data_IF_653423178302
#
_entry.id   IF_653423178302
#
_cell.length_a   1.000
_cell.length_b   1.000
_cell.length_c   1.000
_cell.angle_alpha   90.00
_cell.angle_beta   90.00
_cell.angle_gamma   90.00
#
_symmetry.space_group_name_H-M   'P 1'
#
loop_
_entity.id
_entity.type
_entity.pdbx_description
1 polymer ?
#
# COMPACT_ATOMS: atom_id res chain seq x y z
N UNK A 1 5.29 -13.82 1.46
CA UNK A 1 5.68 -12.60 1.39
C UNK A 1 4.98 -11.75 2.18
N UNK A 2 5.13 -11.39 3.64
CA UNK A 2 3.71 -11.40 5.08
C UNK A 2 3.14 -10.16 4.18
N UNK A 3 1.98 -9.96 4.81
CA UNK A 3 1.05 -9.06 4.56
C UNK A 3 1.04 -8.54 5.98
N UNK A 4 0.29 -6.99 5.74
CA UNK A 4 0.34 -5.80 6.70
C UNK A 4 0.72 -5.65 7.46
N UNK A 5 0.13 -6.43 8.49
CA UNK A 5 0.75 -6.70 10.15
C UNK A 5 0.86 -8.33 10.80
N UNK A 6 1.67 -8.83 11.21
CA UNK A 6 1.93 -10.40 11.39
C UNK A 6 2.08 -10.26 13.58
N UNK A 7 1.08 -10.94 13.37
CA UNK A 7 1.05 -11.79 14.93
C UNK A 7 1.61 -13.28 15.34
N UNK A 8 1.62 -13.60 16.14
CA UNK A 8 1.83 -14.96 16.75
C UNK A 8 1.28 -15.41 18.02
N UNK A 9 0.64 -16.39 18.27
CA UNK A 9 0.10 -16.60 19.52
C UNK A 9 0.70 -17.83 19.90
N UNK A 10 0.09 -18.47 21.26
CA UNK A 10 0.36 -19.71 21.88
C UNK A 10 -0.84 -20.26 21.46
N UNK A 11 -2.35 -20.05 21.21
CA UNK A 11 -3.56 -20.40 20.88
C UNK A 11 -3.97 -20.10 22.05
N UNK A 12 -3.92 -19.36 23.23
CA UNK A 12 -4.50 -18.96 24.33
C UNK A 12 -5.28 -17.40 24.00
N UNK A 13 -5.56 -16.96 22.78
CA UNK A 13 -6.14 -15.54 22.33
C UNK A 13 -5.45 -14.72 22.59
N UNK A 14 -3.84 -14.82 23.10
CA UNK A 14 -3.18 -13.55 22.99
C UNK A 14 -2.19 -13.15 22.05
N UNK A 15 -2.33 -12.09 21.43
CA UNK A 15 -1.35 -11.92 20.33
C UNK A 15 0.08 -11.10 21.18
N UNK A 16 0.95 -11.97 20.22
CA UNK A 16 2.50 -11.23 20.51
C UNK A 16 2.63 -10.74 19.38
N UNK A 17 3.50 -9.11 19.24
CA UNK A 17 3.75 -8.40 17.80
C UNK A 17 4.63 -7.46 18.43
N UNK A 18 5.18 -6.89 17.77
CA UNK A 18 5.86 -5.44 17.96
C UNK A 18 4.95 -4.16 17.87
N UNK A 19 4.88 -3.94 19.36
CA UNK A 19 4.29 -2.34 19.23
C UNK A 19 4.84 -1.29 19.11
N UNK A 20 4.25 -0.25 18.92
CA UNK A 20 5.09 1.16 18.31
C UNK A 20 6.76 1.52 18.63
N UNK A 21 6.58 1.07 20.22
CA UNK A 21 8.33 1.34 20.33
C UNK A 21 9.50 0.51 19.61
N UNK A 22 8.56 -0.33 19.65
CA UNK A 22 9.44 -1.52 18.83
C UNK A 22 9.76 -1.39 17.56
N UNK A 23 8.51 -1.17 17.06
CA UNK A 23 8.56 -0.77 15.22
C UNK A 23 9.42 -0.20 14.86
N UNK A 24 9.44 1.34 15.92
CA UNK A 24 10.35 2.37 15.46
C UNK A 24 11.55 2.30 15.90
N UNK A 25 12.25 1.18 16.88
CA UNK A 25 13.72 1.11 16.85
C UNK A 25 14.19 0.43 15.48
N UNK A 26 13.16 -0.55 15.32
CA UNK A 26 13.84 -1.78 14.24
C UNK A 26 13.58 -0.74 12.94
N UNK A 27 12.77 0.13 12.42
CA UNK A 27 13.17 0.80 11.56
C UNK A 27 14.30 2.08 11.15
N UNK A 28 14.44 2.26 12.86
CA UNK A 28 15.83 3.22 12.56
C UNK A 28 17.23 2.26 12.95
N UNK A 29 17.17 0.79 12.73
CA UNK A 29 18.28 0.14 12.97
C UNK A 29 19.01 0.29 14.08
N UNK A 30 18.03 0.80 14.80
CA UNK A 30 18.55 0.44 16.32
C UNK A 30 18.37 -0.98 17.19
N UNK A 31 17.46 -1.78 16.58
CA UNK A 31 17.24 -3.40 16.87
C UNK A 31 17.97 -4.60 16.26
N UNK A 32 18.29 -5.43 16.69
CA UNK A 32 18.58 -6.53 15.50
C UNK A 32 17.46 -6.95 14.91
N UNK A 33 16.41 -6.41 14.47
CA UNK A 33 15.65 -7.53 13.96
C UNK A 33 15.45 -5.99 12.49
N UNK A 34 15.04 -6.95 11.24
CA UNK A 34 15.77 -5.81 9.99
C UNK A 34 13.78 -6.27 9.69
N UNK A 35 13.29 -6.55 10.19
CA UNK A 35 11.44 -6.68 9.48
C UNK A 35 10.65 -6.10 11.34
N UNK A 36 9.53 -5.36 11.07
CA UNK A 36 8.59 -5.29 11.95
C UNK A 36 7.49 -6.35 11.76
N UNK A 37 7.37 -6.75 10.60
CA UNK A 37 6.12 -8.24 10.24
C UNK A 37 6.56 -9.17 10.29
N UNK A 38 7.79 -9.64 10.64
CA UNK A 38 8.42 -10.67 10.28
C UNK A 38 8.05 -11.96 11.68
N UNK A 39 7.37 -13.49 11.75
CA UNK A 39 7.09 -14.08 12.59
C UNK A 39 7.85 -14.33 13.39
N UNK A 40 9.40 -14.60 12.53
CA UNK A 40 10.22 -15.18 13.40
C UNK A 40 11.18 -14.42 14.12
N UNK A 41 10.74 -13.05 13.90
CA UNK A 41 11.38 -12.32 14.69
C UNK A 41 10.63 -11.87 15.87
N UNK A 42 9.35 -12.03 15.47
CA UNK A 42 8.50 -11.25 16.84
C UNK A 42 8.66 -12.45 17.76
N UNK A 43 8.61 -13.87 17.40
CA UNK A 43 8.53 -15.08 17.70
C UNK A 43 9.68 -15.21 18.72
N UNK A 44 11.19 -15.32 18.11
CA UNK A 44 12.65 -14.83 18.79
C UNK A 44 12.42 -13.63 19.87
N UNK A 45 12.38 -12.60 19.59
CA UNK A 45 12.09 -11.18 21.24
C UNK A 45 11.18 -11.91 22.14
N UNK A 46 9.88 -12.27 21.86
CA UNK A 46 9.15 -12.97 23.08
C UNK A 46 9.55 -14.67 23.42
N UNK A 47 10.79 -15.09 23.06
CA UNK A 47 11.49 -16.14 23.55
C UNK A 47 11.15 -17.78 23.07
N UNK A 48 10.56 -17.40 21.75
CA UNK A 48 10.57 -18.62 21.34
C UNK A 48 11.48 -18.81 19.82
N UNK A 49 12.08 -19.61 20.00
CA UNK A 49 13.34 -20.00 18.76
C UNK A 49 13.55 -21.44 18.30
N UNK A 50 13.65 -21.21 16.98
CA UNK A 50 14.09 -22.48 16.35
C UNK A 50 12.52 -23.11 16.82
N UNK A 51 13.09 -24.72 17.20
CA UNK A 51 11.31 -25.51 17.12
C UNK A 51 10.29 -25.17 17.98
N UNK A 52 10.75 -24.00 18.80
CA UNK A 52 9.68 -23.63 19.79
C UNK A 52 8.60 -22.59 18.75
N UNK A 53 9.22 -22.13 18.03
CA UNK A 53 8.65 -20.93 16.70
C UNK A 53 7.40 -21.82 16.18
N UNK A 54 7.45 -23.25 15.87
CA UNK A 54 6.67 -24.01 14.95
C UNK A 54 5.47 -24.62 15.75
N UNK A 55 6.01 -24.11 17.42
CA UNK A 55 4.84 -24.43 18.44
C UNK A 55 3.76 -22.81 18.11
N UNK A 56 3.68 -21.93 17.55
CA UNK A 56 2.73 -21.03 17.74
C UNK A 56 2.31 -20.54 16.45
N UNK A 57 1.28 -20.18 16.63
CA UNK A 57 -0.20 -20.01 15.63
C UNK A 57 0.74 -18.56 14.71
N UNK A 58 0.51 -18.53 13.64
CA UNK A 58 1.54 -17.43 12.66
C UNK A 58 -0.05 -16.50 12.36
N UNK A 59 -0.27 -15.55 11.80
CA UNK A 59 -1.32 -14.36 11.40
C UNK A 59 -0.88 -13.96 10.57
N UNK A 60 -1.58 -13.04 9.57
CA UNK A 60 -1.44 -12.19 9.31
C UNK A 60 -2.79 -10.99 9.10
N UNK A 61 -2.88 -10.05 9.26
CA UNK A 61 -4.00 -9.34 9.51
C UNK A 61 -3.94 -7.99 8.47
N UNK A 62 -4.67 -7.26 7.52
CA UNK A 62 -5.08 -6.62 6.54
C UNK A 62 -6.04 -5.30 7.30
N UNK A 63 -5.62 -4.20 7.88
CA UNK A 63 -6.39 -3.20 8.53
C UNK A 63 -7.26 -2.96 7.60
N UNK A 64 -7.26 -2.58 6.44
CA UNK A 64 -7.95 -2.09 5.50
C UNK A 64 -9.29 -2.91 5.33
N UNK A 65 -8.78 -4.38 4.14
CA UNK A 65 -10.23 -5.22 4.44
C UNK A 65 -10.66 -6.34 5.80
N UNK A 66 -9.82 -5.86 6.80
CA UNK A 66 -10.34 -6.32 7.80
C UNK A 66 -10.33 -8.19 7.91
N UNK A 67 -9.52 -8.14 7.20
CA UNK A 67 -9.21 -9.63 7.26
C UNK A 67 -7.93 -10.63 8.09
N UNK A 68 -7.95 -11.98 8.36
CA UNK A 68 -7.47 -12.55 8.96
C UNK A 68 -7.02 -13.25 7.65
N UNK A 69 -5.71 -13.79 7.98
CA UNK A 69 -4.94 -15.13 6.96
C UNK A 69 -4.11 -15.62 8.24
N UNK A 70 -4.28 -17.12 8.17
CA UNK A 70 -3.80 -18.61 8.53
C UNK A 70 -1.96 -18.18 7.87
N UNK A 71 -1.60 -18.28 8.58
CA UNK A 71 -0.20 -18.86 8.21
C UNK A 71 0.53 -19.93 8.38
N UNK A 72 0.42 -20.32 9.75
CA UNK A 72 0.70 -21.93 10.23
C UNK A 72 -0.15 -21.70 11.25
N UNK A 73 -0.60 -23.10 11.71
CA UNK A 73 -1.37 -23.45 13.24
C UNK A 73 -0.75 -24.29 13.81
N UNK A 74 0.53 -23.82 14.75
CA UNK A 74 1.33 -25.30 15.67
C UNK A 74 0.35 -25.24 17.18
N UNK A 75 -0.61 -24.43 17.45
CA UNK A 75 -1.33 -24.57 19.12
C UNK A 75 -2.65 -24.73 18.52
N UNK A 76 -3.51 -24.61 19.26
CA UNK A 76 -5.28 -24.51 19.10
C UNK A 76 -5.30 -23.34 18.50
N UNK A 77 -6.22 -23.34 17.34
CA UNK A 77 -6.50 -22.45 16.71
C UNK A 77 -7.48 -21.30 17.04
N UNK A 78 -7.16 -20.07 17.76
CA UNK A 78 -7.34 -18.88 17.93
C UNK A 78 -7.52 -17.50 17.57
N UNK A 79 -7.86 -18.17 16.07
CA UNK A 79 -7.77 -17.05 14.84
C UNK A 79 -8.98 -16.26 15.14
N UNK A 80 -10.47 -16.66 15.32
CA UNK A 80 -11.45 -15.54 15.92
C UNK A 80 -11.00 -14.57 17.02
N UNK A 81 -10.51 -15.06 18.14
CA UNK A 81 -10.18 -13.94 19.32
C UNK A 81 -8.88 -13.05 18.48
N UNK A 82 -7.38 -13.62 17.81
CA UNK A 82 -6.85 -12.88 17.49
C UNK A 82 -7.39 -11.66 16.54
N UNK A 83 -8.76 -12.39 15.48
CA UNK A 83 -9.25 -11.21 14.85
C UNK A 83 -10.17 -10.10 15.10
N UNK A 84 -10.80 -10.41 16.14
CA UNK A 84 -11.57 -9.72 17.16
C UNK A 84 -10.48 -8.45 18.07
N UNK A 85 -9.74 -9.01 18.28
CA UNK A 85 -8.43 -8.23 18.77
C UNK A 85 -8.00 -7.06 17.85
N UNK A 86 -8.21 -7.39 16.77
CA UNK A 86 -7.07 -6.63 16.05
C UNK A 86 -8.61 -5.46 15.15
N UNK A 87 -9.56 -6.93 15.22
CA UNK A 87 -10.57 -5.10 14.77
C UNK A 87 -10.88 -4.20 15.62
N UNK A 88 -10.90 -4.21 17.27
CA UNK A 88 -11.01 -3.55 18.07
C UNK A 88 -9.44 -2.91 18.27
N UNK A 89 -8.28 -2.74 17.68
CA UNK A 89 -7.09 -1.74 17.79
C UNK A 89 -7.12 -0.75 17.14
N UNK A 90 -6.88 0.07 17.73
CA UNK A 90 -6.65 1.72 17.53
C UNK A 90 -5.07 1.58 16.26
N UNK A 91 -5.07 1.12 15.10
CA UNK A 91 -3.81 1.00 14.52
C UNK A 91 -3.11 2.26 14.31
N UNK A 92 -3.82 3.31 14.32
CA UNK A 92 -3.02 4.59 14.71
C UNK A 92 -2.04 4.72 15.67
N UNK A 93 -2.07 4.02 17.03
CA UNK A 93 -1.10 3.74 18.31
C UNK A 93 -0.10 2.81 18.02
N UNK A 94 -0.03 1.87 16.49
CA UNK A 94 1.35 0.85 16.93
C UNK A 94 1.37 1.61 15.73
N UNK A 95 1.22 2.05 14.76
CA UNK A 95 1.91 2.66 13.12
C UNK A 95 1.15 3.70 12.83
N UNK A 96 2.01 5.22 13.65
CA UNK A 96 1.53 6.80 13.49
C UNK A 96 1.20 6.91 12.23
N UNK A 97 1.68 6.69 10.93
CA UNK A 97 2.12 7.41 9.82
C UNK A 97 1.11 6.22 9.45
N UNK A 98 0.00 5.40 9.56
CA UNK A 98 -0.78 5.14 8.51
C UNK A 98 -2.13 5.84 9.01
N UNK A 99 -2.86 5.71 7.39
CA UNK A 99 -4.22 6.76 7.28
C UNK A 99 -5.12 5.39 7.15
N UNK A 100 -6.06 4.72 7.70
CA UNK A 100 -7.19 4.03 7.84
C UNK A 100 -8.35 4.73 6.79
N UNK A 101 -8.20 4.17 5.70
CA UNK A 101 -9.42 4.78 4.94
C UNK A 101 -9.83 4.16 4.05
N UNK A 102 -11.24 3.60 3.38
CA UNK A 102 -11.43 2.69 2.07
C UNK A 102 -10.86 2.82 0.93
N UNK A 103 -9.94 1.85 0.59
CA UNK A 103 -9.54 1.65 -0.81
C UNK A 103 -10.61 1.57 -1.80
N UNK A 104 -10.37 2.74 -2.85
CA UNK A 104 -11.37 2.95 -3.97
C UNK A 104 -10.58 2.63 -5.31
N UNK A 105 -11.43 1.76 -6.04
CA UNK A 105 -10.59 1.46 -7.33
C UNK A 105 -11.65 2.99 -8.32
N UNK A 106 -10.84 3.86 -8.52
CA UNK A 106 -10.99 4.32 -9.68
C UNK A 106 -11.59 4.13 -11.53
N UNK A 107 -11.16 2.99 -11.47
CA UNK A 107 -11.86 2.40 -12.85
C UNK A 107 -13.07 1.79 -12.92
N UNK A 108 -13.40 1.14 -11.33
CA UNK A 108 -14.52 0.54 -11.43
C UNK A 108 -15.59 1.35 -10.13
N UNK A 109 -15.14 2.12 -9.14
CA UNK A 109 -15.79 3.02 -8.46
C UNK A 109 -16.36 4.33 -8.69
N UNK A 110 -15.78 5.01 -9.12
CA UNK A 110 -15.64 6.35 -9.77
C UNK A 110 -16.12 6.47 -11.22
N UNK A 111 -17.09 7.04 -11.59
CA UNK A 111 -17.47 7.48 -12.91
C UNK A 111 -17.32 8.66 -13.69
N UNK A 112 -15.96 8.85 -14.16
CA UNK A 112 -15.76 10.22 -14.97
C UNK A 112 -16.64 10.27 -16.29
N UNK A 113 -17.06 11.29 -15.91
CA UNK A 113 -17.98 11.80 -17.69
C UNK A 113 -17.53 12.59 -18.13
N UNK A 114 -16.18 13.14 -18.23
CA UNK A 114 -15.20 13.55 -18.94
C UNK A 114 -14.38 14.19 -18.56
N UNK A 115 -13.18 14.59 -19.23
CA UNK A 115 -11.75 15.21 -19.05
C UNK A 115 -11.89 16.76 -19.26
N UNK A 116 -11.60 17.34 -17.74
CA UNK A 116 -11.77 18.86 -17.92
C UNK A 116 -10.65 19.78 -18.07
N UNK A 117 -10.31 20.88 -18.14
CA UNK A 117 -9.01 21.22 -18.05
C UNK A 117 -8.09 21.40 -16.95
N UNK A 118 -8.69 21.22 -15.94
CA UNK A 118 -8.39 21.03 -14.33
C UNK A 118 -7.55 20.07 -14.56
N UNK A 119 -8.38 18.87 -15.24
CA UNK A 119 -7.71 17.29 -15.04
C UNK A 119 -6.15 17.81 -16.30
N UNK A 120 -6.17 17.92 -17.59
CA UNK A 120 -5.35 18.38 -18.03
C UNK A 120 -3.95 19.11 -17.57
N UNK A 121 -4.57 20.20 -16.35
CA UNK A 121 -3.63 20.69 -15.56
C UNK A 121 -2.98 19.89 -14.63
N UNK A 122 -3.79 18.85 -13.92
CA UNK A 122 -2.98 18.10 -12.97
C UNK A 122 -2.30 16.76 -13.77
N UNK A 123 -2.58 16.56 -14.81
CA UNK A 123 -1.59 15.43 -15.89
C UNK A 123 -0.39 16.60 -15.81
N UNK A 124 -0.31 17.29 -16.51
CA UNK A 124 1.15 18.58 -16.54
C UNK A 124 1.60 18.33 -15.18
N UNK A 125 1.25 18.62 -14.37
CA UNK A 125 1.81 18.87 -12.72
C UNK A 125 1.98 17.17 -12.65
N UNK A 126 1.39 16.44 -12.87
CA UNK A 126 2.14 14.97 -12.17
C UNK A 126 3.00 14.37 -13.41
N UNK A 127 3.21 14.99 -15.19
CA UNK A 127 4.12 14.44 -15.30
C UNK A 127 5.53 15.18 -15.59
N UNK A 128 5.44 16.74 -14.71
CA UNK A 128 6.74 16.90 -14.59
C UNK A 128 7.47 16.37 -13.48
N UNK A 129 6.72 15.98 -12.42
CA UNK A 129 7.22 15.04 -11.37
C UNK A 129 7.75 13.66 -11.50
N UNK A 130 6.74 12.88 -12.66
CA UNK A 130 6.46 11.18 -12.48
C UNK A 130 8.31 10.63 -12.70
N UNK A 131 9.10 10.62 -13.24
CA UNK A 131 10.42 10.84 -13.73
C UNK A 131 10.96 10.22 -11.95
N UNK A 132 10.95 11.62 -11.71
CA UNK A 132 11.73 11.77 -9.94
C UNK A 132 10.86 11.16 -9.15
N UNK A 133 10.02 10.41 -8.83
CA UNK A 133 8.86 9.93 -8.14
C UNK A 133 9.66 8.60 -7.77
N UNK A 134 9.42 7.80 -8.92
CA UNK A 134 10.09 6.20 -8.88
C UNK A 134 11.09 5.67 -7.64
N UNK A 135 11.93 6.78 -7.60
CA UNK A 135 13.00 6.70 -6.63
C UNK A 135 12.92 6.80 -4.97
N UNK A 136 12.16 8.42 -4.96
CA UNK A 136 11.78 8.82 -3.72
C UNK A 136 10.78 8.47 -2.71
N UNK A 137 9.86 7.91 -3.63
CA UNK A 137 8.58 7.28 -2.33
C UNK A 137 9.42 6.15 -1.41
N UNK A 138 10.01 4.99 -2.23
CA UNK A 138 10.98 3.74 -1.28
C UNK A 138 11.65 4.77 -0.18
N UNK A 139 12.56 5.09 -0.52
CA UNK A 139 12.91 6.31 0.45
C UNK A 139 12.89 6.94 1.71
N UNK A 140 11.32 7.03 1.65
CA UNK A 140 10.62 8.38 2.31
C UNK A 140 9.95 7.65 3.55
N UNK A 141 9.76 6.16 3.66
CA UNK A 141 8.51 5.24 4.39
C UNK A 141 9.74 4.08 4.73
N UNK A 142 10.00 3.84 5.94
CA UNK A 142 10.93 2.60 6.31
C UNK A 142 10.18 1.44 5.51
N UNK A 143 11.08 0.69 4.85
CA UNK A 143 10.82 -0.39 3.65
C UNK A 143 9.58 -0.94 4.13
N UNK A 144 9.79 -1.55 5.12
CA UNK A 144 8.51 -2.35 6.12
C UNK A 144 7.05 -2.13 6.07
N UNK A 145 6.99 -0.61 6.25
CA UNK A 145 5.48 -0.15 6.40
C UNK A 145 5.44 -0.17 4.72
N UNK A 146 6.24 0.54 3.92
CA UNK A 146 5.82 0.82 2.73
C UNK A 146 5.04 -0.87 2.01
N UNK A 147 6.09 -1.48 2.21
CA UNK A 147 6.02 -2.68 1.26
C UNK A 147 4.48 -3.59 1.69
N UNK A 148 4.27 -3.38 3.13
CA UNK A 148 2.98 -3.74 3.76
C UNK A 148 2.09 -3.01 3.62
N UNK A 149 1.63 -1.49 3.10
CA UNK A 149 0.71 -0.71 2.72
C UNK A 149 0.66 -1.16 1.57
N UNK A 150 1.98 -1.07 0.30
CA UNK A 150 1.58 -1.23 -0.89
C UNK A 150 1.04 -2.60 -1.08
N UNK A 151 1.58 -3.55 0.05
CA UNK A 151 1.25 -5.39 -1.09
C UNK A 151 -0.03 -5.21 -0.17
N UNK A 152 -1.15 -4.40 0.49
CA UNK A 152 -2.67 -4.65 0.95
C UNK A 152 -2.75 -3.89 -0.22
N UNK A 153 -2.38 -2.44 -0.85
CA UNK A 153 -3.59 -1.96 -1.50
C UNK A 153 -3.09 -2.26 -2.81
N UNK A 154 -1.72 -2.69 -3.46
CA UNK A 154 -1.54 -3.36 -4.59
C UNK A 154 -2.71 -4.39 -5.02
N UNK A 155 -2.83 -5.30 -4.21
CA UNK A 155 -3.65 -6.28 -3.88
C UNK A 155 -5.49 -6.22 -4.26
N UNK A 156 -5.82 -5.28 -3.46
CA UNK A 156 -6.98 -4.65 -3.59
C UNK A 156 -7.39 -4.15 -4.75
N UNK A 157 -6.70 -3.17 -5.30
CA UNK A 157 -6.78 -2.28 -6.37
C UNK A 157 -6.00 -2.39 -7.28
N UNK A 158 -4.45 -2.44 -7.28
CA UNK A 158 -3.46 -2.18 -8.00
C UNK A 158 -3.25 -2.90 -8.90
N UNK A 159 -3.48 -4.26 -9.05
CA UNK A 159 -3.67 -5.64 -10.00
C UNK A 159 -4.55 -5.47 -10.73
N UNK A 160 -5.69 -4.35 -10.13
CA UNK A 160 -7.33 -4.42 -11.02
C UNK A 160 -7.12 -3.66 -12.16
N UNK A 161 -6.64 -2.29 -11.32
CA UNK A 161 -5.96 -1.52 -12.43
C UNK A 161 -5.29 -1.59 -13.33
N UNK A 162 -4.09 -2.10 -12.96
CA UNK A 162 -2.81 -2.51 -14.17
C UNK A 162 -3.84 -3.44 -14.92
N UNK A 163 -4.52 -4.56 -14.70
CA UNK A 163 -5.31 -5.75 -15.58
C UNK A 163 -6.24 -4.73 -16.58
N UNK A 164 -6.61 -3.97 -16.18
CA UNK A 164 -7.65 -3.38 -17.11
C UNK A 164 -7.24 -2.03 -18.51
N UNK A 165 -5.72 -1.47 -18.02
CA UNK A 165 -4.74 -0.70 -18.68
C UNK A 165 -3.81 -1.33 -19.33
N UNK A 166 -3.27 -2.65 -18.84
CA UNK A 166 -1.95 -3.69 -19.35
C UNK A 166 -1.56 -3.32 -20.68
N UNK A 167 -2.44 -3.29 -21.74
CA UNK A 167 -2.91 -3.79 -22.86
C UNK A 167 -2.41 -2.58 -24.03
N UNK A 168 -2.50 -1.20 -22.58
CA UNK A 168 -2.40 0.05 -23.88
C UNK A 168 -0.95 0.82 -23.55
N UNK A 169 -0.69 0.41 -22.02
CA UNK A 169 0.65 1.19 -21.64
C UNK A 169 1.64 0.52 -20.78
N UNK A 170 1.55 -1.04 -20.73
CA UNK A 170 2.56 -1.74 -19.96
C UNK A 170 2.50 -1.34 -18.17
N UNK A 171 3.79 -0.95 -18.00
CA UNK A 171 4.06 -0.76 -16.38
C UNK A 171 4.10 0.98 -15.84
N UNK A 172 3.90 1.46 -17.07
CA UNK A 172 3.56 2.95 -16.78
C UNK A 172 2.09 3.46 -15.69
N UNK A 173 1.45 2.83 -15.55
CA UNK A 173 0.61 2.84 -14.72
C UNK A 173 1.00 2.85 -13.43
N UNK A 174 1.63 2.15 -12.76
CA UNK A 174 2.09 1.87 -11.60
C UNK A 174 3.25 2.81 -10.88
N UNK A 175 3.08 4.13 -11.62
CA UNK A 175 4.20 5.29 -10.83
C UNK A 175 2.38 6.05 -10.35
N UNK A 176 1.13 5.93 -10.93
CA UNK A 176 -0.25 5.52 -10.64
C UNK A 176 -0.38 5.28 -9.34
N UNK A 177 -0.75 4.58 -9.82
CA UNK A 177 -1.01 3.52 -8.31
C UNK A 177 0.06 3.37 -7.55
N UNK A 178 1.22 3.85 -7.45
CA UNK A 178 2.30 4.16 -6.24
C UNK A 178 2.06 5.71 -5.64
N UNK A 179 1.04 6.42 -6.18
CA UNK A 179 1.03 7.90 -5.65
C UNK A 179 -0.54 7.97 -5.16
N UNK A 180 -1.04 6.66 -5.24
CA UNK A 180 -2.37 6.47 -4.45
C UNK A 180 -2.18 5.94 -3.51
N UNK A 181 -0.88 4.34 -3.29
CA UNK A 181 -0.41 3.85 -2.06
C UNK A 181 -0.02 5.09 -1.42
N UNK A 182 0.56 5.83 -1.05
CA UNK A 182 0.92 7.16 -1.11
C UNK A 182 0.12 7.71 0.17
N UNK A 183 -1.31 7.91 -0.24
CA UNK A 183 -1.84 8.57 0.48
C UNK A 183 -2.34 7.33 1.56
N UNK A 184 -1.95 6.46 2.07
CA UNK A 184 -2.60 5.58 3.35
C UNK A 184 -0.98 5.81 4.30
N UNK A 185 -0.11 6.73 3.84
CA UNK A 185 1.12 7.25 4.72
C UNK A 185 0.93 8.72 5.08
N UNK A 186 1.64 8.74 6.21
CA UNK A 186 1.45 10.37 6.46
C UNK A 186 2.60 10.53 6.78
N UNK A 187 3.65 10.56 5.96
CA UNK A 187 5.11 11.20 5.51
C UNK A 187 5.33 12.50 4.42
N UNK A 188 6.07 12.69 4.91
CA UNK A 188 6.85 13.96 3.91
C UNK A 188 7.21 13.36 2.95
N UNK A 189 6.63 13.21 1.58
CA UNK A 189 7.05 12.97 0.45
C UNK A 189 8.20 14.06 -0.32
N UNK A 190 9.14 13.93 -0.69
CA UNK A 190 9.87 15.03 -1.41
C UNK A 190 9.64 15.56 -2.45
N UNK A 191 8.85 14.99 -3.43
CA UNK A 191 7.40 15.00 -5.02
C UNK A 191 6.19 15.16 -4.06
N UNK A 192 6.02 16.42 -5.21
CA UNK A 192 4.33 16.14 -5.13
C UNK A 192 3.24 15.90 -5.50
N UNK A 193 3.22 14.68 -4.72
CA UNK A 193 2.17 13.25 -5.39
C UNK A 193 0.53 13.62 -5.59
N UNK A 194 0.37 15.26 -5.48
CA UNK A 194 -1.24 15.73 -5.11
C UNK A 194 -1.74 15.24 -6.98
N UNK A 195 -1.20 15.63 -7.71
CA UNK A 195 -1.72 15.93 -8.93
C UNK A 195 -2.56 14.12 -9.52
N UNK A 196 -1.24 13.14 -9.32
CA UNK A 196 -1.94 11.65 -9.98
C UNK A 196 -3.02 11.37 -8.77
N UNK A 197 -2.97 11.83 -6.99
CA UNK A 197 -4.01 11.55 -6.35
C UNK A 197 -5.57 12.01 -6.78
N UNK A 198 -5.20 13.36 -7.17
CA UNK A 198 -6.64 14.29 -7.16
C UNK A 198 -6.97 13.70 -8.91
N UNK A 199 -6.52 13.21 -9.63
CA UNK A 199 -7.28 12.41 -10.99
C UNK A 199 -7.59 11.11 -10.71
N UNK A 200 -6.92 10.36 -9.55
CA UNK A 200 -7.61 9.30 -9.24
C UNK A 200 -8.88 8.93 -8.55
N UNK A 201 -8.81 10.72 -7.43
CA UNK A 201 -10.10 10.95 -6.77
C UNK A 201 -11.22 11.27 -7.84
N UNK A 202 -10.98 11.97 -8.84
CA UNK A 202 -11.61 11.73 -10.69
C UNK A 202 -11.80 10.22 -10.72
N UNK A 203 -11.79 9.68 -10.88
CA UNK A 203 -12.23 8.60 -11.48
C UNK A 203 -10.71 8.28 -12.57
N UNK A 204 -9.45 8.95 -12.98
CA UNK A 204 -8.50 9.04 -13.68
C UNK A 204 -7.42 8.12 -13.35
N UNK A 205 -6.85 7.59 -14.25
CA UNK A 205 -5.52 6.93 -14.20
C UNK A 205 -4.61 7.63 -15.18
N UNK A 206 -3.67 8.03 -15.09
CA UNK A 206 -2.94 8.34 -15.91
C UNK A 206 -1.37 7.56 -16.35
N UNK A 207 -1.14 7.27 -17.40
CA UNK A 207 -0.41 6.72 -17.54
C UNK A 207 0.61 6.90 -18.91
N UNK A 208 1.72 6.34 -19.27
CA UNK A 208 2.39 7.18 -20.42
C UNK A 208 3.14 6.21 -20.91
N UNK A 209 3.32 6.08 -22.54
CA UNK A 209 3.54 5.01 -23.28
C UNK A 209 5.16 5.35 -23.90
N UNK A 210 5.73 6.33 -23.53
CA UNK A 210 7.05 6.95 -24.47
C UNK A 210 7.12 8.04 -24.83
N UNK A 211 5.52 8.20 -25.40
CA UNK A 211 5.10 9.16 -26.26
C UNK A 211 4.19 9.79 -26.16
N UNK A 212 3.08 9.36 -25.60
CA UNK A 212 1.61 10.36 -25.24
C UNK A 212 1.43 10.11 -23.69
N UNK A 213 0.90 10.70 -23.19
CA UNK A 213 0.28 11.01 -22.11
C UNK A 213 -1.42 10.40 -22.54
N UNK A 214 -1.72 9.62 -21.46
CA UNK A 214 -3.32 9.20 -21.34
C UNK A 214 -3.64 8.89 -19.98
N UNK A 215 -4.87 9.28 -19.93
CA UNK A 215 -6.06 8.95 -18.74
C UNK A 215 -6.93 8.29 -19.32
N UNK A 216 -6.81 7.16 -18.12
CA UNK A 216 -8.18 5.96 -18.71
C UNK A 216 -9.01 6.42 -17.67
N UNK A 217 -10.09 6.31 -17.55
CA UNK A 217 -11.46 6.31 -17.09
C UNK A 217 -12.26 4.64 -16.72
N UNK A 218 -13.63 4.85 -16.13
CA UNK A 218 -13.97 3.58 -16.14
C UNK A 218 -14.05 2.45 -16.77
N UNK A 219 -13.68 1.43 -16.30
CA UNK A 219 -13.32 0.34 -17.00
C UNK A 219 -11.94 -0.22 -17.98
N UNK A 220 -11.11 1.55 -17.43
CA UNK A 220 -10.17 0.80 -18.41
C UNK A 220 -9.95 1.87 -19.67
N UNK A 221 -10.85 2.19 -19.65
CA UNK A 221 -11.17 3.23 -21.28
C UNK A 221 -9.95 4.22 -21.60
N UNK A 222 -9.49 4.63 -22.53
CA UNK A 222 -8.67 5.83 -22.77
C UNK A 222 -9.77 6.61 -23.21
N UNK A 223 -9.54 7.30 -22.26
CA UNK A 223 -10.67 8.61 -22.89
C UNK A 223 -9.98 10.54 -22.65
N UNK A 224 -8.70 10.23 -22.70
CA UNK A 224 -7.98 11.14 -23.18
C UNK A 224 -6.37 11.07 -23.66
N UNK A 225 -6.04 11.94 -24.32
CA UNK A 225 -4.61 10.91 -24.91
C UNK A 225 -3.95 12.60 -25.62
N UNK A 226 -2.78 12.83 -25.20
CA UNK A 226 -1.89 13.94 -25.79
C UNK A 226 -0.07 13.89 -25.81
N UNK A 227 0.04 13.89 -26.59
CA UNK A 227 1.95 13.98 -26.65
C UNK A 227 2.41 15.00 -25.54
N UNK A 228 3.29 14.04 -24.80
CA UNK A 228 4.55 15.00 -24.41
C UNK A 228 5.23 16.44 -24.40
N UNK A 229 4.94 16.46 -25.31
CA UNK A 229 5.42 18.15 -26.44
C UNK A 229 4.41 18.52 -26.13
N UNK A 230 3.32 18.38 -26.70
CA UNK A 230 1.81 19.11 -26.71
C UNK A 230 1.68 19.12 -24.95
N UNK A 231 1.77 18.56 -24.33
CA UNK A 231 1.30 18.66 -22.68
C UNK A 231 1.83 19.68 -22.22
N UNK A 232 4.00 19.71 -22.80
CA UNK A 232 4.45 20.49 -22.15
C UNK A 232 4.16 21.94 -22.49
N UNK A 233 3.69 21.95 -23.72
CA UNK A 233 3.20 23.37 -24.45
C UNK A 233 1.64 24.55 -23.60
N UNK A 234 1.26 23.62 -22.92
CA UNK A 234 -0.38 23.99 -22.26
C UNK A 234 0.02 24.41 -21.05
#
# INVERSE_FOLDING_TARGET
>A
MCKFFSLVSQGDGKPLYFDAEMRKKIIKGKFKYESTDSHTSIADYFGHKGLDEDKLNKYEYDVWTKKIEIDHLGAKDDSKVIKDFCDNLDWTTIVPELRIKPIINPLKDIQTLEVTKADIKLLKEWASVRDSVVDSVWDSVGDSVWASVGDSVRSSVGDSVWASVRDSVGDSVWDSVRAYIATFVDTKYKYNLKPAQKLWERGLVASFDGIDWKLHGKGGKEIYKITAEELRKL
#
